data_IF_351430156871
#
_entry.id   IF_351430156871
#
_cell.length_a   1.000
_cell.length_b   1.000
_cell.length_c   1.000
_cell.angle_alpha   90.00
_cell.angle_beta   90.00
_cell.angle_gamma   90.00
#
_symmetry.space_group_name_H-M   'P 1'
#
loop_
_entity.id
_entity.type
_entity.pdbx_description
1 polymer ?
#
# COMPACT_ATOMS: atom_id res chain seq x y z
N UNK A 1 14.37 -17.72 -0.30
CA UNK A 1 14.43 -17.12 0.57
C UNK A 1 13.67 -15.54 -0.03
N UNK A 2 13.89 -15.53 -1.14
CA UNK A 2 13.20 -14.08 -2.13
C UNK A 2 11.96 -14.37 -2.32
N UNK A 3 11.99 -15.87 -2.82
CA UNK A 3 9.95 -16.51 -2.98
C UNK A 3 9.36 -16.17 -1.44
N UNK A 4 9.65 -16.33 -0.55
CA UNK A 4 9.33 -16.78 0.69
C UNK A 4 8.62 -14.95 1.08
N UNK A 5 9.47 -13.97 0.57
CA UNK A 5 9.24 -12.56 0.78
C UNK A 5 7.79 -12.03 -0.02
N UNK A 6 8.38 -12.47 -1.23
CA UNK A 6 6.68 -12.24 -2.35
C UNK A 6 5.38 -13.06 -1.75
N UNK A 7 5.60 -13.78 -1.46
CA UNK A 7 4.70 -14.43 -0.87
C UNK A 7 4.01 -14.24 -0.08
N UNK A 8 4.74 -13.94 1.72
CA UNK A 8 4.04 -12.73 2.50
C UNK A 8 3.81 -11.15 2.29
N UNK A 9 4.39 -10.78 1.35
CA UNK A 9 4.04 -9.57 0.96
C UNK A 9 2.51 -9.94 0.13
N UNK A 10 2.44 -10.85 -0.75
CA UNK A 10 1.28 -10.86 -1.32
C UNK A 10 0.31 -11.26 -0.47
N UNK A 11 0.31 -12.26 0.49
CA UNK A 11 -0.76 -12.64 1.80
C UNK A 11 -0.83 -11.38 2.54
N UNK A 12 -0.20 -10.56 2.88
CA UNK A 12 -0.12 -9.38 4.18
C UNK A 12 -1.63 -8.32 2.75
N UNK A 13 -1.05 -8.18 1.58
CA UNK A 13 -1.43 -7.09 0.76
C UNK A 13 -3.27 -7.64 0.85
N UNK A 14 -3.14 -9.08 0.27
CA UNK A 14 -4.63 -9.72 0.77
C UNK A 14 -5.28 -9.78 1.61
N UNK A 15 -4.80 -9.64 3.04
CA UNK A 15 -5.45 -9.22 4.41
C UNK A 15 -6.10 -7.99 4.33
N UNK A 16 -5.15 -6.94 3.57
CA UNK A 16 -5.58 -5.45 3.66
C UNK A 16 -6.79 -5.35 2.78
N UNK A 17 -6.57 -6.00 2.18
CA UNK A 17 -7.63 -5.71 0.61
C UNK A 17 -9.14 -6.65 0.90
N UNK A 18 -8.77 -8.07 2.13
CA UNK A 18 -10.04 -8.24 2.93
C UNK A 18 -10.64 -7.38 3.50
N UNK A 19 -9.75 -6.66 4.59
CA UNK A 19 -10.13 -5.95 5.53
C UNK A 19 -10.75 -4.61 5.11
N UNK A 20 -10.31 -3.95 4.28
CA UNK A 20 -11.39 -2.62 2.93
C UNK A 20 -12.61 -3.28 2.69
N UNK A 21 -12.43 -4.36 2.23
CA UNK A 21 -13.91 -5.20 2.16
C UNK A 21 -15.02 -5.01 2.96
N UNK A 22 -14.43 -5.36 4.26
CA UNK A 22 -15.40 -5.99 5.18
C UNK A 22 -15.76 -4.36 6.02
N UNK A 23 -15.26 -3.40 5.77
CA UNK A 23 -15.25 -2.31 6.23
C UNK A 23 -16.10 -1.14 4.93
N UNK A 24 -16.31 -1.72 3.63
CA UNK A 24 -17.29 -1.54 2.09
C UNK A 24 -18.74 -1.89 2.43
N UNK A 25 -18.46 -3.30 3.04
CA UNK A 25 -19.92 -4.02 3.76
C UNK A 25 -20.87 -3.91 4.52
N UNK A 26 -19.82 -2.93 5.79
CA UNK A 26 -20.20 -2.04 6.92
C UNK A 26 -21.22 -0.88 6.30
N UNK A 27 -20.90 -0.39 5.00
CA UNK A 27 -21.94 1.13 4.51
C UNK A 27 -20.54 2.19 4.47
N UNK A 28 -19.48 1.74 5.00
CA UNK A 28 -18.38 2.75 4.89
C UNK A 28 -17.93 3.39 3.06
N UNK A 29 -17.94 4.71 2.90
CA UNK A 29 -17.62 4.97 1.81
C UNK A 29 -16.25 4.73 1.43
N UNK A 30 -16.08 3.90 -0.05
CA UNK A 30 -14.99 3.25 -0.52
C UNK A 30 -13.88 4.83 -0.71
N UNK A 31 -14.21 6.22 -1.20
CA UNK A 31 -13.48 7.00 -0.40
C UNK A 31 -12.72 7.13 0.41
N UNK A 32 -13.71 6.77 2.16
CA UNK A 32 -13.50 7.07 3.17
C UNK A 32 -12.46 5.94 3.05
N UNK A 33 -12.58 4.80 2.79
CA UNK A 33 -11.96 3.47 3.74
C UNK A 33 -10.11 3.70 2.57
N UNK A 34 -10.26 4.15 1.31
CA UNK A 34 -9.10 4.47 0.86
C UNK A 34 -8.37 5.69 1.72
N UNK A 35 -8.95 6.75 2.07
CA UNK A 35 -7.74 7.60 2.87
C UNK A 35 -7.31 7.22 4.09
N UNK A 36 -8.17 6.47 4.59
CA UNK A 36 -7.67 5.64 5.86
C UNK A 36 -6.93 4.59 5.51
N UNK A 37 -6.48 3.97 4.51
CA UNK A 37 -5.47 3.16 3.89
C UNK A 37 -4.57 3.45 3.46
N UNK A 38 -4.84 4.57 2.87
CA UNK A 38 -3.57 5.60 2.68
C UNK A 38 -3.11 6.44 4.09
N UNK A 39 -3.37 7.06 5.19
CA UNK A 39 -3.42 7.35 6.45
C UNK A 39 -2.49 6.47 7.12
N UNK A 40 -3.01 4.88 7.17
CA UNK A 40 -2.52 3.79 7.83
C UNK A 40 -1.18 3.55 7.91
N UNK A 41 -0.87 3.28 6.35
CA UNK A 41 0.28 3.66 5.76
C UNK A 41 1.59 4.31 6.23
N UNK A 42 1.09 5.94 5.83
CA UNK A 42 1.82 6.99 6.36
C UNK A 42 2.07 6.78 7.62
N UNK A 43 1.02 6.34 8.41
CA UNK A 43 1.57 6.08 10.20
C UNK A 43 2.41 5.19 10.75
N UNK A 44 1.91 4.13 10.11
CA UNK A 44 2.96 2.75 9.84
C UNK A 44 4.62 2.64 9.53
N UNK A 45 4.72 3.81 8.16
CA UNK A 45 6.42 3.74 7.70
C UNK A 45 6.92 5.25 8.97
N UNK A 46 6.14 6.09 9.17
CA UNK A 46 6.50 6.47 10.49
C UNK A 46 6.79 5.85 11.66
N UNK A 47 6.61 5.69 11.74
CA UNK A 47 7.44 4.47 13.18
C UNK A 47 7.85 3.20 12.70
N UNK A 48 8.18 3.21 11.31
CA UNK A 48 9.23 1.81 11.07
C UNK A 48 10.61 2.70 11.31
N UNK A 49 10.58 4.14 10.43
CA UNK A 49 11.95 4.93 10.36
C UNK A 49 12.06 5.63 11.32
N UNK A 50 11.63 6.14 12.54
CA UNK A 50 11.83 6.73 13.40
C UNK A 50 11.38 6.55 15.11
N UNK A 51 10.36 4.98 14.94
CA UNK A 51 10.47 4.89 16.00
C UNK A 51 9.41 5.51 17.18
N UNK A 52 8.76 4.99 18.32
CA UNK A 52 8.06 5.61 18.76
C UNK A 52 7.78 7.41 19.01
N UNK A 53 8.75 7.86 19.04
CA UNK A 53 9.23 9.38 19.31
C UNK A 53 9.22 10.16 18.10
N UNK A 54 8.92 9.93 16.93
CA UNK A 54 9.58 11.01 15.91
C UNK A 54 8.97 10.88 14.40
N UNK A 55 8.48 11.93 13.82
CA UNK A 55 7.53 11.84 13.34
C UNK A 55 8.82 11.92 11.76
N UNK A 56 8.44 11.56 10.45
CA UNK A 56 9.41 11.70 9.58
C UNK A 56 9.72 12.77 9.37
N UNK A 57 11.20 12.87 8.91
CA UNK A 57 12.03 14.04 8.36
C UNK A 57 11.30 14.32 6.70
N UNK A 58 11.50 15.73 6.87
CA UNK A 58 10.74 15.93 5.17
C UNK A 58 11.63 14.75 4.31
N UNK A 59 13.17 14.39 4.25
CA UNK A 59 13.45 14.11 3.63
C UNK A 59 12.93 12.41 3.96
N UNK A 60 12.22 11.89 4.52
CA UNK A 60 11.70 10.78 4.94
C UNK A 60 10.23 10.58 4.29
N UNK A 61 9.65 11.55 3.92
CA UNK A 61 8.43 11.86 3.32
C UNK A 61 8.84 12.06 2.20
N UNK A 62 10.10 12.29 1.52
CA UNK A 62 10.17 12.33 0.06
C UNK A 62 10.36 10.68 -0.40
N UNK A 63 10.86 10.55 1.02
CA UNK A 63 11.12 8.90 0.07
C UNK A 63 10.05 7.65 0.30
N UNK A 64 9.27 8.04 1.25
CA UNK A 64 8.28 7.25 0.99
C UNK A 64 7.22 7.59 -0.33
N UNK A 65 6.73 9.15 -0.16
CA UNK A 65 6.02 9.63 -1.58
C UNK A 65 6.57 8.72 -2.82
N UNK A 66 7.84 8.69 -2.80
CA UNK A 66 8.82 8.53 -4.25
C UNK A 66 8.79 6.51 -4.49
N UNK A 67 8.57 5.97 -3.28
CA UNK A 67 8.21 4.77 -2.94
C UNK A 67 7.11 4.34 -3.31
N UNK A 68 5.95 4.70 -3.19
CA UNK A 68 4.66 4.97 -3.07
C UNK A 68 4.42 5.27 -5.04
N UNK A 69 5.01 6.24 -5.43
CA UNK A 69 4.94 6.34 -6.95
C UNK A 69 5.57 5.40 -7.96
N UNK A 70 6.51 4.66 -7.52
CA UNK A 70 7.28 3.28 -8.08
C UNK A 70 6.32 2.23 -7.86
N UNK A 71 5.63 2.04 -6.63
CA UNK A 71 4.67 0.98 -6.71
C UNK A 71 3.46 1.05 -7.62
N UNK A 72 3.01 2.61 -7.76
CA UNK A 72 1.55 2.22 -8.47
C UNK A 72 2.15 2.21 -9.81
N UNK A 73 3.23 2.88 -10.74
CA UNK A 73 3.54 2.87 -11.90
C UNK A 73 3.99 0.98 -11.69
N UNK A 74 4.71 0.27 -11.34
CA UNK A 74 4.65 -0.74 -11.02
C UNK A 74 3.50 -1.59 -11.67
N UNK A 75 2.14 -1.38 -10.82
CA UNK A 75 0.85 -1.43 -11.21
C UNK A 75 0.17 -1.62 -12.23
N UNK A 76 0.31 -0.20 -12.77
CA UNK A 76 0.03 0.16 -13.99
C UNK A 76 0.27 -0.42 -14.81
N UNK A 77 2.22 -0.53 -15.12
CA UNK A 77 2.98 -1.46 -16.07
C UNK A 77 2.21 -3.15 -16.30
N UNK A 78 2.38 -3.67 -15.41
CA UNK A 78 1.71 -4.71 -15.05
C UNK A 78 -0.04 -5.02 -15.29
N UNK A 79 -0.94 -4.33 -15.12
CA UNK A 79 -2.26 -3.75 -15.53
C UNK A 79 -2.01 -3.75 -16.95
N UNK A 80 -1.51 -3.03 -18.19
CA UNK A 80 -1.41 -2.63 -19.15
C UNK A 80 -0.45 -4.23 -19.92
N UNK A 81 0.43 -4.78 -19.36
CA UNK A 81 0.51 -6.41 -20.04
C UNK A 81 -0.80 -7.19 -19.65
N UNK A 82 -1.20 -7.64 -18.86
CA UNK A 82 -2.06 -8.41 -18.64
C UNK A 82 -3.39 -8.09 -20.11
N UNK A 83 -3.40 -6.64 -19.71
CA UNK A 83 -4.48 -6.10 -20.70
C UNK A 83 -4.15 -6.43 -22.31
N UNK A 84 -3.08 -6.55 -22.13
CA UNK A 84 -2.60 -6.61 -24.11
C UNK A 84 -2.08 -8.45 -24.01
N UNK A 85 -1.74 -9.19 -22.83
CA UNK A 85 -1.99 -11.01 -23.16
C UNK A 85 -3.61 -11.11 -23.50
N UNK A 86 -4.26 -10.50 -23.21
CA UNK A 86 -5.82 -10.79 -22.94
C UNK A 86 -6.70 -10.29 -24.59
N UNK A 87 -5.79 -10.07 -25.69
CA UNK A 87 -6.12 -9.99 -27.02
C UNK A 87 -5.57 -10.50 -27.87
#
# INVERSE_FOLDING_TARGET
MAEDKNAQHQACMERFIALANTMKDEGIGTDVISWALMTASGVHATYSVAGNEGGLTESGVDKVADAYRKNLANIQALKKQQSADSV
#
